data_IF_892146990925
#
_entry.id   IF_892146990925
#
_cell.length_a   1.000
_cell.length_b   1.000
_cell.length_c   1.000
_cell.angle_alpha   90.00
_cell.angle_beta   90.00
_cell.angle_gamma   90.00
#
_symmetry.space_group_name_H-M   'P 1'
#
loop_
_entity.id
_entity.type
_entity.pdbx_description
1 polymer ?
#
# COMPACT_ATOMS: atom_id res chain seq x y z
N UNK A 1 27.01 -32.74 33.61
CA UNK A 1 26.62 -33.36 32.30
C UNK A 1 26.11 -33.66 31.34
N UNK A 2 25.39 -32.86 31.07
CA UNK A 2 23.83 -32.97 29.55
C UNK A 2 23.74 -31.73 28.87
N UNK A 3 25.02 -31.21 29.12
CA UNK A 3 25.47 -30.24 27.89
C UNK A 3 26.44 -30.44 26.85
N UNK A 4 27.33 -31.87 27.18
CA UNK A 4 27.69 -31.74 25.80
C UNK A 4 27.62 -32.88 24.77
N UNK A 5 25.98 -33.49 24.09
CA UNK A 5 25.61 -34.17 23.54
C UNK A 5 24.64 -33.94 22.84
N UNK A 6 24.79 -32.68 22.20
CA UNK A 6 23.63 -32.06 21.00
C UNK A 6 24.57 -31.02 19.56
N UNK A 7 26.01 -31.82 20.20
CA UNK A 7 27.29 -30.72 19.03
C UNK A 7 27.41 -31.52 17.97
N UNK A 8 26.99 -32.86 18.08
CA UNK A 8 27.69 -33.85 16.66
C UNK A 8 27.03 -34.89 16.07
N UNK A 9 26.08 -33.57 15.46
CA UNK A 9 25.27 -34.43 14.34
C UNK A 9 25.49 -33.26 13.36
N UNK A 10 25.53 -31.85 13.04
CA UNK A 10 25.54 -31.16 11.74
C UNK A 10 26.65 -30.72 11.08
N UNK A 11 27.87 -32.13 10.72
CA UNK A 11 28.76 -31.84 10.34
C UNK A 11 29.42 -32.88 9.78
N UNK A 12 28.80 -33.19 8.35
CA UNK A 12 29.38 -33.83 7.16
C UNK A 12 27.82 -34.17 6.43
N UNK A 13 27.60 -33.79 5.34
CA UNK A 13 28.78 -33.60 3.98
C UNK A 13 27.70 -32.74 3.26
N UNK A 14 28.98 -32.14 2.46
CA UNK A 14 29.21 -31.37 1.10
C UNK A 14 28.99 -31.80 -0.13
N UNK A 15 28.43 -31.33 -0.95
CA UNK A 15 28.48 -32.22 -2.49
C UNK A 15 28.43 -33.44 -3.27
N UNK A 16 26.98 -33.45 -3.99
CA UNK A 16 27.15 -34.79 -4.80
C UNK A 16 25.77 -35.19 -5.35
N UNK A 17 25.73 -34.72 -7.02
CA UNK A 17 24.68 -35.39 -7.88
C UNK A 17 23.48 -36.22 -8.18
N UNK A 18 22.74 -35.64 -8.54
CA UNK A 18 21.15 -36.65 -8.52
C UNK A 18 21.43 -37.77 -9.19
N UNK A 19 20.05 -38.89 -8.91
CA UNK A 19 19.98 -39.56 -9.97
C UNK A 19 18.26 -39.62 -9.68
N UNK A 20 17.21 -40.08 -10.60
CA UNK A 20 15.98 -40.04 -10.91
C UNK A 20 14.96 -41.40 -9.90
N UNK A 21 13.45 -41.01 -10.01
CA UNK A 21 12.71 -41.81 -9.59
C UNK A 21 12.90 -42.94 -9.11
N UNK A 22 12.01 -42.87 -7.86
CA UNK A 22 11.31 -44.57 -7.74
C UNK A 22 9.67 -44.15 -7.18
N UNK A 23 8.76 -44.95 -8.33
CA UNK A 23 7.44 -44.86 -7.96
C UNK A 23 6.76 -45.49 -6.88
N UNK A 24 5.93 -45.31 -6.36
CA UNK A 24 4.46 -45.84 -5.85
C UNK A 24 4.37 -46.88 -5.08
N UNK A 25 3.38 -46.86 -3.96
CA UNK A 25 2.60 -47.83 -2.76
C UNK A 25 3.26 -48.63 -1.67
N UNK A 26 2.57 -49.04 -0.75
CA UNK A 26 1.20 -49.12 -0.72
C UNK A 26 1.01 -48.56 0.54
N UNK A 27 -0.60 -47.77 1.02
CA UNK A 27 -1.67 -48.10 1.98
C UNK A 27 -0.71 -48.45 3.11
N UNK A 28 -1.02 -47.54 4.15
CA UNK A 28 -1.03 -47.82 6.03
C UNK A 28 -1.93 -47.61 6.44
N UNK A 29 -3.17 -48.05 7.26
CA UNK A 29 -4.25 -48.49 7.52
C UNK A 29 -4.33 -47.53 8.74
N UNK A 30 -5.61 -47.19 9.08
CA UNK A 30 -6.22 -46.08 9.57
C UNK A 30 -6.64 -46.91 10.95
N UNK A 31 -6.11 -47.10 11.88
CA UNK A 31 -6.51 -47.30 13.38
C UNK A 31 -5.19 -47.25 14.50
N UNK A 32 -5.68 -46.33 15.16
CA UNK A 32 -4.94 -46.08 16.66
C UNK A 32 -3.55 -45.11 16.59
N UNK A 33 -3.87 -44.44 16.82
CA UNK A 33 -3.01 -42.69 17.31
C UNK A 33 -3.27 -41.63 17.67
N UNK A 34 -4.50 -41.38 17.76
CA UNK A 34 -4.46 -39.74 18.83
C UNK A 34 -4.19 -40.18 20.22
N UNK A 35 -3.58 -39.34 21.06
CA UNK A 35 -3.44 -38.18 21.26
C UNK A 35 -2.40 -37.26 21.51
N UNK A 36 -1.31 -37.56 20.58
CA UNK A 36 0.38 -36.37 20.40
C UNK A 36 0.30 -35.81 19.62
N UNK A 37 -0.66 -35.33 18.35
CA UNK A 37 -0.62 -34.05 17.14
C UNK A 37 -1.06 -33.33 17.72
N UNK A 38 -2.01 -33.12 18.63
CA UNK A 38 -3.16 -31.94 19.36
C UNK A 38 -2.37 -31.30 19.79
N UNK A 39 -0.96 -31.06 20.49
CA UNK A 39 -0.16 -30.66 21.16
C UNK A 39 0.75 -30.12 21.01
N UNK A 40 1.13 -30.40 19.63
CA UNK A 40 2.05 -29.35 18.70
C UNK A 40 1.59 -28.75 17.75
N UNK A 41 0.33 -28.79 17.44
CA UNK A 41 -0.32 -27.84 16.95
C UNK A 41 -0.17 -26.39 17.50
N UNK A 42 -0.68 -26.56 19.12
CA UNK A 42 -0.74 -25.45 19.66
C UNK A 42 0.82 -24.84 19.97
N UNK A 43 1.28 -25.47 20.07
CA UNK A 43 3.09 -24.96 20.24
C UNK A 43 3.57 -24.24 19.06
N UNK A 44 3.24 -24.59 17.63
CA UNK A 44 3.40 -23.86 16.75
C UNK A 44 2.50 -22.29 16.48
N UNK A 45 1.52 -22.42 16.79
CA UNK A 45 0.70 -20.67 16.95
C UNK A 45 1.09 -20.28 17.79
N UNK A 46 2.19 -20.45 19.54
CA UNK A 46 2.38 -19.84 20.14
C UNK A 46 3.79 -18.73 19.91
N UNK A 47 4.96 -19.98 18.61
CA UNK A 47 5.94 -19.19 18.21
C UNK A 47 6.35 -18.73 17.29
N UNK A 48 5.14 -18.18 16.64
CA UNK A 48 4.84 -17.75 15.24
C UNK A 48 5.04 -16.13 15.58
N UNK A 49 5.66 -14.92 15.89
CA UNK A 49 5.79 -13.89 15.42
C UNK A 49 5.24 -13.69 14.67
N UNK A 50 4.04 -12.89 14.07
CA UNK A 50 3.36 -13.00 12.82
C UNK A 50 4.07 -11.91 11.87
N UNK A 51 4.39 -13.51 10.91
CA UNK A 51 4.98 -12.64 9.13
C UNK A 51 4.07 -11.99 9.02
N UNK A 52 4.37 -10.28 9.19
CA UNK A 52 3.74 -9.78 8.70
C UNK A 52 4.38 -9.28 7.16
N UNK A 53 4.05 -8.88 6.17
CA UNK A 53 4.46 -8.94 4.82
C UNK A 53 4.36 -6.99 5.60
N UNK A 54 5.48 -6.56 4.63
CA UNK A 54 6.24 -4.93 4.73
C UNK A 54 4.78 -3.97 4.55
N UNK A 55 4.17 -3.62 5.34
CA UNK A 55 2.80 -3.02 5.45
C UNK A 55 3.30 -1.82 6.15
N UNK A 56 3.35 -0.51 6.37
CA UNK A 56 3.96 0.27 7.77
C UNK A 56 3.11 -0.58 8.63
N UNK A 57 4.51 -0.21 9.84
CA UNK A 57 4.12 -1.08 10.87
C UNK A 57 2.84 -0.20 11.97
N UNK A 58 2.85 0.84 11.59
CA UNK A 58 2.07 1.94 12.24
C UNK A 58 0.44 2.55 11.26
N UNK A 59 0.51 1.17 10.07
CA UNK A 59 -0.98 1.46 9.12
C UNK A 59 -2.23 0.94 10.26
N UNK A 60 -2.50 0.12 10.75
CA UNK A 60 -3.68 0.39 11.42
C UNK A 60 -3.81 1.25 12.98
N UNK A 61 -2.71 1.47 13.28
CA UNK A 61 -3.09 2.81 14.14
C UNK A 61 -3.16 4.14 13.39
N UNK A 62 -2.61 4.30 12.17
CA UNK A 62 -3.01 5.51 11.59
C UNK A 62 -4.48 5.56 10.96
N UNK A 63 -4.94 4.44 10.65
CA UNK A 63 -6.35 3.66 10.17
C UNK A 63 -7.52 4.36 11.11
N UNK A 64 -6.83 3.86 12.91
CA UNK A 64 -7.73 3.82 14.25
C UNK A 64 -7.75 4.98 14.69
N UNK A 65 -6.83 5.97 14.59
CA UNK A 65 -6.54 7.20 15.31
C UNK A 65 -6.13 8.45 14.39
N UNK A 66 -5.56 8.62 13.20
CA UNK A 66 -5.37 9.51 11.95
C UNK A 66 -5.79 9.10 11.20
N UNK A 67 -7.25 8.64 10.57
CA UNK A 67 -7.59 8.73 9.47
C UNK A 67 -8.26 9.85 8.75
N UNK A 68 -8.33 10.92 9.68
CA UNK A 68 -8.90 12.55 9.09
C UNK A 68 -7.48 13.29 8.94
N UNK A 69 -6.22 12.64 9.25
CA UNK A 69 -5.26 13.96 9.12
C UNK A 69 -4.85 13.44 7.82
N UNK A 70 -4.98 14.80 6.88
CA UNK A 70 -3.82 14.85 5.67
C UNK A 70 -2.28 14.43 5.95
N UNK A 71 -1.77 13.37 5.12
CA UNK A 71 -0.68 13.15 4.80
C UNK A 71 0.28 14.29 4.52
N UNK A 72 0.53 15.28 4.68
CA UNK A 72 1.37 16.09 4.71
C UNK A 72 2.03 16.96 5.79
N UNK A 73 3.44 17.48 5.71
CA UNK A 73 4.28 18.25 6.95
C UNK A 73 4.21 17.29 8.15
N UNK A 74 4.30 15.75 8.36
CA UNK A 74 4.06 15.37 8.96
C UNK A 74 3.57 14.88 10.28
N UNK A 75 1.96 15.77 9.57
CA UNK A 75 1.31 15.65 10.61
C UNK A 75 0.38 14.39 10.95
N UNK A 76 0.77 13.26 10.47
CA UNK A 76 0.25 12.05 10.73
C UNK A 76 1.35 11.53 11.62
N UNK A 77 2.87 11.72 11.53
CA UNK A 77 3.60 11.55 12.82
C UNK A 77 3.63 12.01 13.76
N UNK A 78 3.31 13.38 13.93
CA UNK A 78 2.16 13.91 15.27
C UNK A 78 1.22 13.48 16.14
N UNK A 79 0.19 13.10 14.86
CA UNK A 79 -0.99 12.43 15.46
C UNK A 79 -0.68 11.19 16.40
N UNK A 80 0.25 10.53 15.29
CA UNK A 80 0.49 8.94 16.32
C UNK A 80 1.33 9.51 17.14
N UNK A 81 1.90 10.80 18.02
CA UNK A 81 2.54 11.09 19.17
C UNK A 81 1.33 11.37 20.23
N UNK A 82 0.46 12.02 19.62
CA UNK A 82 -0.71 12.44 20.27
C UNK A 82 -1.54 11.29 21.09
N UNK A 83 -1.21 10.06 20.00
CA UNK A 83 -1.94 8.54 20.46
C UNK A 83 -0.88 7.69 20.95
N UNK A 84 0.26 8.09 21.21
CA UNK A 84 1.23 7.21 21.51
C UNK A 84 1.55 6.07 22.32
N UNK A 85 -0.01 6.51 23.55
CA UNK A 85 -0.25 5.07 24.61
C UNK A 85 -0.76 4.13 23.94
N UNK A 86 -1.61 4.16 23.13
CA UNK A 86 -2.25 3.94 22.15
C UNK A 86 -2.25 2.81 21.25
N UNK A 87 -1.05 3.12 20.70
CA UNK A 87 -0.36 2.48 19.56
C UNK A 87 -0.11 0.84 19.68
N UNK A 88 -0.01 0.26 18.48
CA UNK A 88 0.33 -1.09 18.99
C UNK A 88 1.35 -0.91 18.84
N UNK A 89 2.06 -2.03 19.64
CA UNK A 89 3.52 -2.71 20.13
C UNK A 89 4.25 -2.28 18.39
N UNK A 90 4.00 -2.94 17.76
CA UNK A 90 4.39 -2.68 16.23
C UNK A 90 4.77 -1.25 15.87
N UNK A 91 4.03 -0.06 15.93
CA UNK A 91 3.94 1.15 15.43
C UNK A 91 5.09 1.48 16.64
N UNK A 92 5.07 1.66 17.78
CA UNK A 92 5.76 2.25 18.86
C UNK A 92 7.27 1.93 18.88
N UNK A 93 7.46 0.68 18.57
CA UNK A 93 9.07 0.00 18.22
C UNK A 93 9.08 0.80 17.18
N UNK A 94 8.35 0.82 15.49
CA UNK A 94 8.82 1.84 14.73
C UNK A 94 9.06 2.91 14.29
N UNK A 95 8.24 3.59 15.53
CA UNK A 95 8.17 5.16 16.14
C UNK A 95 9.70 5.58 17.06
N UNK A 96 9.89 4.83 17.53
CA UNK A 96 11.21 4.53 18.64
C UNK A 96 12.01 4.92 17.24
N UNK A 97 12.13 4.03 16.58
CA UNK A 97 13.52 3.05 15.52
C UNK A 97 13.51 4.77 14.42
N UNK A 98 12.57 5.21 13.96
CA UNK A 98 12.20 6.21 13.72
C UNK A 98 13.02 7.56 14.43
N UNK A 99 12.65 8.15 15.62
CA UNK A 99 13.03 9.16 16.57
C UNK A 99 14.62 8.80 16.52
N UNK A 100 15.16 7.58 16.88
CA UNK A 100 16.37 7.27 17.11
C UNK A 100 17.35 7.96 15.52
N UNK A 101 16.78 7.71 14.81
CA UNK A 101 17.66 7.56 13.56
C UNK A 101 17.60 9.43 13.20
N UNK A 102 16.02 9.70 13.29
CA UNK A 102 16.22 11.09 13.09
C UNK A 102 16.82 12.05 14.27
N UNK A 103 17.41 11.54 15.46
CA UNK A 103 17.93 12.11 16.19
C UNK A 103 20.17 12.01 16.21
N UNK A 104 20.08 10.69 16.06
CA UNK A 104 21.32 10.14 15.13
C UNK A 104 21.54 11.40 14.17
N UNK A 105 21.21 11.09 12.64
CA UNK A 105 21.22 12.21 12.04
C UNK A 105 21.23 14.04 12.23
N UNK A 106 20.35 14.01 13.48
CA UNK A 106 20.65 15.41 13.76
C UNK A 106 21.75 16.04 14.42
N UNK A 107 22.44 14.80 15.53
CA UNK A 107 23.54 15.19 16.03
C UNK A 107 24.66 14.80 14.63
N UNK A 108 24.93 14.18 13.98
CA UNK A 108 26.05 14.48 13.33
C UNK A 108 25.72 15.07 12.27
N UNK A 109 24.95 15.99 11.83
CA UNK A 109 24.67 16.66 10.98
C UNK A 109 24.16 17.93 10.90
N UNK A 110 23.96 18.39 12.34
CA UNK A 110 23.74 19.74 13.15
C UNK A 110 24.77 20.97 12.63
N UNK A 111 26.05 21.02 12.57
CA UNK A 111 26.68 21.83 12.44
C UNK A 111 26.92 22.06 10.97
N UNK A 112 26.87 21.40 10.03
CA UNK A 112 26.69 21.37 8.50
C UNK A 112 24.91 21.90 8.24
N UNK A 113 24.18 21.11 8.53
CA UNK A 113 22.81 22.25 8.54
C UNK A 113 22.92 23.42 9.12
N UNK A 114 23.27 24.01 10.23
CA UNK A 114 23.13 25.49 10.68
C UNK A 114 24.64 26.35 9.57
N UNK A 115 25.04 25.78 9.44
CA UNK A 115 25.79 26.30 8.33
C UNK A 115 25.90 26.90 6.82
N UNK A 116 25.20 25.67 6.43
CA UNK A 116 25.00 25.53 4.84
C UNK A 116 22.95 25.56 4.63
N UNK A 117 22.27 25.00 5.37
CA UNK A 117 21.39 25.08 5.62
C UNK A 117 20.15 25.71 6.39
N UNK A 118 20.81 27.21 7.31
CA UNK A 118 19.81 27.88 8.45
C UNK A 118 18.26 28.27 7.63
N UNK A 119 18.33 28.84 6.39
CA UNK A 119 17.04 29.27 5.78
C UNK A 119 16.17 28.10 4.78
N UNK A 120 16.40 27.13 4.89
CA UNK A 120 15.64 25.87 4.25
C UNK A 120 14.63 25.00 5.51
N UNK A 121 13.47 25.15 5.19
CA UNK A 121 12.50 24.91 6.19
C UNK A 121 12.24 23.32 6.00
N UNK A 122 12.50 23.09 7.17
CA UNK A 122 12.19 21.62 7.47
C UNK A 122 10.65 20.70 6.87
N UNK A 123 11.08 19.12 6.16
CA UNK A 123 10.04 18.65 5.70
C UNK A 123 10.53 18.26 4.53
N UNK A 124 9.40 16.89 3.85
CA UNK A 124 9.74 17.19 2.41
C UNK A 124 11.05 17.04 1.60
N UNK A 125 11.99 16.42 2.71
CA UNK A 125 13.67 16.44 2.31
C UNK A 125 14.30 17.55 2.00
N UNK A 126 13.92 18.38 2.38
CA UNK A 126 14.69 19.92 1.38
C UNK A 126 15.94 19.63 2.25
N UNK A 127 15.94 19.67 3.29
CA UNK A 127 17.22 19.43 4.10
C UNK A 127 18.26 18.79 3.90
N UNK A 128 17.66 17.17 3.45
CA UNK A 128 18.68 16.05 2.83
C UNK A 128 19.07 16.84 1.52
N UNK A 129 18.38 17.43 0.69
CA UNK A 129 18.48 18.38 -0.90
C UNK A 129 19.23 18.96 -0.58
N UNK A 130 19.52 19.99 0.18
CA UNK A 130 20.44 20.88 0.84
C UNK A 130 21.79 20.54 0.90
N UNK A 131 22.31 19.49 2.02
CA UNK A 131 23.43 19.02 2.18
C UNK A 131 23.66 17.98 0.70
N UNK A 132 22.67 17.81 0.50
CA UNK A 132 23.68 16.49 -1.24
C UNK A 132 24.06 17.73 -1.99
N UNK A 133 23.43 18.95 -1.93
CA UNK A 133 23.91 19.67 -3.12
C UNK A 133 25.74 20.45 -2.43
N UNK A 134 25.91 20.35 -1.35
CA UNK A 134 26.91 20.66 -0.34
C UNK A 134 27.99 19.49 0.16
N UNK A 135 27.11 18.51 -0.58
CA UNK A 135 27.98 17.31 -0.29
C UNK A 135 29.82 17.17 0.10
N UNK A 136 30.80 17.65 -0.85
CA UNK A 136 32.16 18.11 -0.97
C UNK A 136 32.65 18.87 0.12
N UNK A 137 31.65 20.01 0.86
CA UNK A 137 31.73 20.79 1.82
C UNK A 137 31.06 20.38 3.33
N UNK A 138 30.79 19.27 3.64
CA UNK A 138 29.95 19.00 4.89
C UNK A 138 31.21 17.88 5.99
N UNK A 139 31.08 18.29 6.98
CA UNK A 139 31.59 17.47 7.76
C UNK A 139 32.07 15.66 7.38
N UNK A 140 32.86 15.16 8.33
CA UNK A 140 33.21 13.82 7.95
C UNK A 140 31.81 13.24 8.38
N UNK A 141 31.35 13.12 9.98
CA UNK A 141 30.24 12.79 10.32
C UNK A 141 29.04 12.99 9.93
N UNK A 142 28.61 14.07 9.50
CA UNK A 142 27.56 14.35 8.66
C UNK A 142 27.40 13.40 6.79
N UNK A 143 28.61 13.51 6.44
CA UNK A 143 28.97 12.83 5.40
C UNK A 143 28.44 10.82 5.43
N UNK A 144 29.41 10.72 7.03
CA UNK A 144 28.96 8.65 7.02
C UNK A 144 27.54 8.87 7.04
N UNK A 145 26.71 9.60 8.45
CA UNK A 145 25.78 9.33 8.29
C UNK A 145 24.96 9.64 7.20
N UNK A 146 24.96 10.36 6.69
CA UNK A 146 23.98 10.73 4.97
C UNK A 146 24.58 9.00 4.10
N UNK A 147 25.40 8.94 3.98
CA UNK A 147 25.96 7.43 3.61
C UNK A 147 25.75 6.41 4.23
N UNK A 148 25.44 5.77 5.59
CA UNK A 148 24.54 4.88 6.15
C UNK A 148 23.44 4.73 6.08
N UNK A 149 22.70 6.07 6.11
CA UNK A 149 21.12 6.21 5.85
C UNK A 149 20.56 6.00 4.20
N UNK A 150 21.45 6.09 3.32
CA UNK A 150 21.75 6.08 2.02
C UNK A 150 21.20 4.30 1.95
N UNK A 151 22.52 3.68 2.62
CA UNK A 151 22.53 2.22 1.87
C UNK A 151 21.04 1.53 2.98
N UNK A 152 20.77 1.80 4.29
CA UNK A 152 19.71 1.86 4.30
C UNK A 152 18.44 1.99 3.70
N UNK A 153 18.01 3.13 3.21
CA UNK A 153 16.87 3.62 2.18
C UNK A 153 17.08 2.43 0.64
N UNK A 154 18.38 2.60 0.15
CA UNK A 154 18.81 1.40 -0.79
C UNK A 154 18.00 0.22 -0.54
N UNK A 155 18.40 -0.68 0.67
CA UNK A 155 17.94 -1.76 1.07
C UNK A 155 16.33 -1.92 0.66
N UNK A 156 15.79 -1.36 1.01
CA UNK A 156 14.08 -0.67 0.95
C UNK A 156 13.83 -0.71 -0.73
N UNK A 157 14.57 -0.11 -1.21
CA UNK A 157 14.07 0.34 -2.38
C UNK A 157 15.16 0.38 -3.37
N UNK A 158 16.03 -1.03 -3.61
CA UNK A 158 16.88 -1.82 -4.67
C UNK A 158 16.55 -1.17 -6.13
N UNK A 159 15.35 -0.72 -6.54
CA UNK A 159 15.33 -0.27 -7.86
C UNK A 159 15.66 0.93 -7.99
N UNK A 160 15.99 2.12 -7.09
CA UNK A 160 16.62 3.51 -7.26
C UNK A 160 17.98 3.17 -8.11
N UNK A 161 18.76 2.73 -7.72
CA UNK A 161 20.41 3.02 -8.26
C UNK A 161 20.13 2.53 -9.38
N UNK A 162 19.41 1.90 -10.03
CA UNK A 162 18.93 1.11 -11.79
C UNK A 162 18.19 2.50 -11.77
N UNK A 163 17.22 2.89 -11.28
CA UNK A 163 16.63 4.00 -12.44
C UNK A 163 17.54 5.29 -12.37
N UNK A 164 18.39 5.65 -11.24
CA UNK A 164 19.31 6.66 -11.29
C UNK A 164 20.07 6.12 -12.53
N UNK A 165 20.91 5.36 -12.47
CA UNK A 165 21.99 5.11 -13.84
C UNK A 165 20.76 4.62 -15.16
N UNK A 166 20.23 3.83 -15.69
CA UNK A 166 19.66 3.59 -16.49
C UNK A 166 18.37 4.51 -17.03
N UNK A 167 17.96 5.40 -15.86
CA UNK A 167 16.13 6.11 -16.39
C UNK A 167 16.70 7.33 -16.00
N UNK A 168 17.71 8.14 -15.47
CA UNK A 168 17.92 9.38 -15.33
C UNK A 168 16.91 10.14 -16.30
N UNK A 169 17.06 10.16 -17.54
CA UNK A 169 17.18 11.13 -18.26
C UNK A 169 15.51 11.05 -18.95
N UNK A 170 15.03 10.03 -18.69
CA UNK A 170 13.27 9.95 -18.80
C UNK A 170 12.27 10.17 -17.72
N UNK A 171 11.94 11.65 -18.98
CA UNK A 171 10.87 12.38 -18.35
C UNK A 171 10.12 12.24 -17.24
N UNK A 172 9.74 13.17 -16.20
CA UNK A 172 8.62 12.78 -14.80
C UNK A 172 7.25 12.80 -15.29
N UNK A 173 6.49 11.26 -14.98
CA UNK A 173 5.34 11.56 -15.77
C UNK A 173 4.95 10.57 -16.27
N UNK A 174 3.62 10.29 -16.48
CA UNK A 174 2.98 9.21 -17.55
C UNK A 174 3.66 7.72 -17.61
N UNK A 175 4.42 7.23 -16.47
CA UNK A 175 4.86 5.98 -16.33
C UNK A 175 6.36 5.55 -17.19
N UNK A 176 6.56 6.67 -17.82
CA UNK A 176 8.00 7.08 -18.92
C UNK A 176 8.89 5.97 -18.12
N UNK A 177 9.22 6.57 -16.74
CA UNK A 177 10.00 5.87 -15.86
C UNK A 177 10.08 4.25 -15.83
N UNK A 178 8.80 4.05 -16.01
CA UNK A 178 7.85 2.94 -15.65
C UNK A 178 8.39 1.65 -16.71
N UNK A 179 8.10 2.52 -18.04
CA UNK A 179 8.70 1.91 -19.27
C UNK A 179 10.19 1.91 -19.91
N UNK A 180 11.06 2.85 -19.56
CA UNK A 180 12.74 2.90 -19.14
C UNK A 180 12.52 1.88 -18.80
N UNK A 181 12.25 1.53 -17.72
CA UNK A 181 12.71 0.07 -16.61
C UNK A 181 12.65 -1.09 -17.00
N UNK A 182 11.06 -1.42 -18.20
CA UNK A 182 11.05 -2.57 -18.27
C UNK A 182 11.56 -3.07 -20.20
N UNK A 183 11.97 -1.34 -20.82
CA UNK A 183 13.18 -1.92 -22.02
C UNK A 183 13.93 -1.91 -21.50
N UNK A 184 14.85 -1.89 -20.23
CA UNK A 184 16.44 -2.08 -19.48
C UNK A 184 16.10 -3.17 -18.44
N UNK A 185 15.45 -4.19 -18.71
CA UNK A 185 14.71 -5.20 -17.64
C UNK A 185 15.83 -5.91 -17.24
N UNK A 186 16.13 -6.36 -18.71
CA UNK A 186 17.59 -7.12 -18.96
C UNK A 186 19.02 -6.81 -17.81
N UNK A 187 19.13 -5.26 -17.87
CA UNK A 187 20.63 -4.80 -17.20
C UNK A 187 19.85 -4.12 -15.78
N UNK A 188 18.51 -4.38 -14.89
CA UNK A 188 18.70 -4.15 -13.72
C UNK A 188 19.26 -5.07 -13.21
N UNK A 189 19.44 -4.71 -11.54
CA UNK A 189 20.05 -5.08 -10.80
C UNK A 189 19.08 -6.35 -10.24
N UNK A 190 20.28 -7.78 -9.73
CA UNK A 190 19.60 -8.87 -9.24
C UNK A 190 18.24 -8.49 -8.26
N UNK A 191 18.65 -7.90 -7.24
CA UNK A 191 17.96 -7.19 -5.99
C UNK A 191 16.62 -5.93 -6.77
N UNK A 192 16.84 -5.64 -7.63
CA UNK A 192 15.85 -4.68 -8.40
C UNK A 192 14.47 -5.78 -8.81
N UNK A 193 15.38 -6.45 -9.40
CA UNK A 193 14.39 -7.73 -10.67
C UNK A 193 13.78 -8.78 -9.71
N UNK A 194 14.39 -8.97 -8.23
CA UNK A 194 13.39 -9.72 -7.03
C UNK A 194 11.98 -8.91 -6.80
N UNK A 195 12.24 -7.27 -6.70
CA UNK A 195 11.51 -6.39 -5.88
C UNK A 195 9.87 -6.69 -6.83
N UNK A 196 10.67 -6.14 -8.03
CA UNK A 196 9.51 -5.75 -9.22
C UNK A 196 9.15 -7.56 -9.59
N UNK A 197 9.44 -8.51 -9.65
CA UNK A 197 8.41 -9.35 -8.94
C UNK A 197 7.74 -9.93 -8.10
N UNK A 198 8.25 -9.52 -6.82
CA UNK A 198 7.05 -9.76 -5.62
C UNK A 198 6.43 -8.68 -6.05
N UNK A 199 6.25 -7.69 -6.60
CA UNK A 199 5.12 -6.32 -7.23
C UNK A 199 4.77 -7.09 -7.63
N UNK A 200 4.92 -7.53 -8.91
CA UNK A 200 3.84 -7.74 -10.00
C UNK A 200 3.35 -9.14 -9.08
N UNK A 201 3.60 -10.17 -8.45
CA UNK A 201 2.49 -11.11 -7.76
C UNK A 201 1.62 -10.60 -6.83
N UNK A 202 2.65 -9.04 -5.86
CA UNK A 202 1.13 -8.56 -5.26
C UNK A 202 0.36 -7.52 -6.25
N UNK A 203 0.46 -7.06 -7.40
CA UNK A 203 -0.37 -6.73 -8.68
C UNK A 203 -0.97 -7.53 -9.22
N UNK A 204 -0.56 -8.71 -9.39
CA UNK A 204 -1.81 -10.10 -9.71
C UNK A 204 -2.66 -10.48 -8.77
N UNK A 205 -2.77 -9.90 -8.03
CA UNK A 205 -3.53 -10.11 -6.25
C UNK A 205 -4.13 -8.77 -6.09
N UNK A 206 -4.18 -7.81 -7.02
CA UNK A 206 -4.95 -6.69 -7.13
C UNK A 206 -6.11 -6.56 -7.75
N UNK A 207 -7.32 -6.54 -7.17
CA UNK A 207 -8.90 -6.56 -7.64
C UNK A 207 -9.16 -7.05 -8.62
N UNK A 208 -10.65 -7.79 -8.29
CA UNK A 208 -11.38 -8.62 -9.09
C UNK A 208 -10.85 -8.53 -10.64
N UNK A 209 -10.62 -8.16 -10.99
CA UNK A 209 -10.28 -8.52 -13.04
C UNK A 209 -9.02 -8.56 -13.08
N UNK A 210 -8.21 -8.67 -11.65
CA UNK A 210 -6.28 -9.14 -12.81
C UNK A 210 -6.17 -10.60 -13.02
N UNK A 211 -6.99 -11.68 -12.93
CA UNK A 211 -7.03 -13.01 -13.49
C UNK A 211 -7.59 -12.52 -15.24
N UNK A 212 -8.99 -11.75 -15.34
CA UNK A 212 -8.83 -11.69 -16.62
C UNK A 212 -8.48 -10.95 -17.45
N UNK A 213 -7.64 -10.13 -17.14
CA UNK A 213 -6.50 -9.35 -17.71
C UNK A 213 -5.69 -10.09 -18.26
N UNK A 214 -5.07 -10.79 -17.32
CA UNK A 214 -3.63 -12.00 -17.69
C UNK A 214 -4.55 -12.71 -18.96
N UNK A 215 -5.57 -13.23 -18.81
CA UNK A 215 -6.40 -13.90 -19.65
C UNK A 215 -6.53 -13.26 -21.26
N UNK A 216 -7.05 -12.46 -20.85
CA UNK A 216 -7.85 -11.76 -22.32
C UNK A 216 -6.65 -10.23 -23.08
N UNK A 217 -6.26 -9.72 -21.88
CA UNK A 217 -5.69 -8.23 -22.10
C UNK A 217 -4.40 -8.29 -22.13
N UNK A 218 -3.61 -9.39 -22.02
CA UNK A 218 -2.27 -9.57 -22.11
C UNK A 218 -1.34 -8.96 -23.21
N UNK A 219 -0.98 -8.04 -23.00
CA UNK A 219 0.16 -7.33 -23.94
C UNK A 219 -0.60 -5.73 -24.64
N UNK A 220 -1.65 -5.72 -23.86
CA UNK A 220 -2.54 -4.49 -24.16
C UNK A 220 -1.44 -3.05 -23.57
N UNK A 221 -1.43 -2.45 -24.06
CA UNK A 221 -0.68 -1.40 -23.75
C UNK A 221 -1.16 -0.27 -23.12
N UNK A 222 -0.23 -0.08 -21.69
CA UNK A 222 -1.39 0.83 -20.71
C UNK A 222 -1.27 2.06 -20.98
N UNK A 223 -2.29 2.42 -20.18
CA UNK A 223 -2.91 4.19 -20.54
C UNK A 223 -3.66 4.06 -21.47
N UNK A 224 -4.53 5.82 -21.63
CA UNK A 224 -5.44 5.79 -22.38
C UNK A 224 -7.07 4.85 -22.36
N UNK A 225 -7.02 4.18 -21.37
CA UNK A 225 -8.08 3.23 -20.85
C UNK A 225 -8.25 1.98 -21.81
N UNK A 226 -6.67 1.70 -22.26
CA UNK A 226 -7.03 0.93 -23.75
C UNK A 226 -7.36 -0.85 -22.97
N UNK A 227 -6.88 -0.81 -21.35
CA UNK A 227 -6.93 -1.85 -20.84
C UNK A 227 -8.63 -2.05 -20.44
N UNK A 228 -8.90 -1.15 -19.90
CA UNK A 228 -10.75 -0.92 -20.06
C UNK A 228 -11.32 -1.43 -21.04
N UNK A 229 -10.85 -0.75 -22.35
CA UNK A 229 -11.60 -0.94 -23.60
C UNK A 229 -11.45 -2.39 -23.76
N UNK A 230 -10.44 -2.80 -23.60
CA UNK A 230 -9.96 -4.86 -24.05
C UNK A 230 -11.47 -5.73 -23.15
N UNK A 231 -11.25 -5.07 -21.65
CA UNK A 231 -12.12 -5.93 -20.91
C UNK A 231 -13.29 -5.83 -21.32
N UNK A 232 -13.97 -4.56 -21.58
CA UNK A 232 -15.04 -4.49 -22.20
C UNK A 232 -15.62 -5.22 -23.38
N UNK A 233 -14.60 -5.34 -24.33
CA UNK A 233 -14.90 -6.17 -25.61
C UNK A 233 -14.85 -7.74 -24.94
N UNK A 234 -14.22 -8.06 -24.29
CA UNK A 234 -14.72 -9.40 -23.28
C UNK A 234 -15.56 -9.72 -21.87
N UNK A 235 -16.61 -8.89 -22.14
CA UNK A 235 -17.79 -8.41 -21.21
C UNK A 235 -18.64 -9.91 -20.80
N UNK A 236 -18.66 -10.90 -21.81
CA UNK A 236 -19.54 -11.72 -21.52
C UNK A 236 -18.65 -13.04 -20.97
N UNK A 237 -16.95 -12.85 -21.01
CA UNK A 237 -16.21 -13.61 -20.85
C UNK A 237 -15.63 -13.30 -19.47
N UNK A 238 -15.60 -12.43 -19.01
CA UNK A 238 -14.87 -12.24 -17.74
C UNK A 238 -15.58 -12.76 -16.29
N UNK A 239 -14.66 -12.47 -15.46
CA UNK A 239 -14.95 -13.26 -14.05
C UNK A 239 -16.34 -12.46 -14.00
N UNK A 240 -16.99 -12.79 -13.09
CA UNK A 240 -18.39 -12.47 -12.24
C UNK A 240 -18.01 -11.29 -11.36
N UNK A 241 -17.02 -11.50 -10.24
CA UNK A 241 -16.31 -10.26 -9.97
C UNK A 241 -15.70 -9.40 -11.09
N UNK A 242 -15.10 -9.55 -12.04
CA UNK A 242 -14.95 -8.39 -12.57
C UNK A 242 -15.76 -7.63 -13.52
N UNK A 243 -17.22 -8.57 -13.97
CA UNK A 243 -18.13 -7.59 -14.60
C UNK A 243 -18.89 -7.09 -13.49
N UNK A 244 -18.87 -7.28 -12.37
CA UNK A 244 -19.64 -6.80 -11.14
C UNK A 244 -19.32 -5.17 -11.20
N UNK A 245 -17.54 -5.17 -11.10
CA UNK A 245 -16.94 -4.22 -10.90
C UNK A 245 -16.95 -3.64 -12.10
N UNK A 246 -17.15 -4.01 -13.15
CA UNK A 246 -17.26 -3.24 -14.48
C UNK A 246 -18.36 -2.59 -14.57
N UNK A 247 -19.52 -2.78 -13.84
CA UNK A 247 -20.75 -2.24 -14.10
C UNK A 247 -20.81 -0.98 -13.07
N UNK A 248 -20.27 -1.31 -11.78
CA UNK A 248 -19.86 -0.39 -11.15
C UNK A 248 -19.22 0.84 -11.25
N UNK A 249 -18.03 0.30 -11.86
CA UNK A 249 -17.10 1.30 -12.51
C UNK A 249 -18.24 2.37 -13.81
N UNK A 250 -19.07 1.77 -14.53
CA UNK A 250 -19.71 2.01 -15.84
C UNK A 250 -20.58 2.99 -15.15
N UNK A 251 -21.51 3.06 -14.35
CA UNK A 251 -22.71 3.64 -13.54
C UNK A 251 -22.07 4.77 -12.57
N UNK A 252 -20.93 4.65 -12.47
CA UNK A 252 -20.47 5.88 -11.95
C UNK A 252 -19.90 6.60 -12.90
N UNK A 253 -19.57 6.33 -13.85
CA UNK A 253 -18.80 7.19 -14.94
C UNK A 253 -20.04 7.69 -15.78
N UNK A 254 -21.14 7.14 -15.57
CA UNK A 254 -22.15 7.98 -16.16
C UNK A 254 -23.18 8.76 -15.45
N UNK A 255 -22.90 8.39 -14.14
CA UNK A 255 -23.53 9.80 -13.10
C UNK A 255 -22.67 10.94 -13.16
N UNK A 256 -21.11 10.77 -12.55
CA UNK A 256 -20.48 11.90 -12.83
C UNK A 256 -20.23 12.26 -14.61
N UNK A 257 -20.43 12.14 -15.71
CA UNK A 257 -21.00 12.43 -16.67
C UNK A 257 -22.10 13.39 -16.95
N UNK A 258 -23.29 12.72 -16.61
CA UNK A 258 -24.46 13.58 -16.41
C UNK A 258 -24.51 14.76 -15.70
N UNK A 259 -23.90 14.98 -14.18
CA UNK A 259 -23.87 15.77 -13.71
C UNK A 259 -22.42 17.18 -14.14
N UNK A 260 -21.45 16.59 -14.70
CA UNK A 260 -20.59 17.58 -15.51
C UNK A 260 -20.47 17.61 -16.80
N UNK A 261 -21.44 17.03 -17.77
CA UNK A 261 -20.95 17.55 -19.53
C UNK A 261 -20.94 18.66 -19.27
N UNK A 262 -21.97 19.61 -19.34
CA UNK A 262 -21.79 20.95 -19.16
C UNK A 262 -20.59 22.05 -19.30
N UNK A 263 -20.11 21.52 -17.90
CA UNK A 263 -18.69 21.66 -17.26
C UNK A 263 -17.34 20.91 -18.10
N UNK A 264 -17.65 19.96 -19.01
CA UNK A 264 -16.30 19.32 -19.40
C UNK A 264 -16.76 20.44 -20.91
N UNK A 265 -17.90 20.38 -21.21
CA UNK A 265 -17.91 20.95 -23.01
C UNK A 265 -17.71 22.37 -22.85
N UNK A 266 -17.63 23.29 -21.52
CA UNK A 266 -17.06 24.10 -21.63
C UNK A 266 -15.74 24.73 -21.35
N UNK A 267 -15.22 23.85 -20.34
CA UNK A 267 -13.69 24.28 -20.09
C UNK A 267 -12.99 23.04 -20.51
N UNK A 268 -13.32 21.54 -20.79
CA UNK A 268 -12.48 20.22 -20.83
C UNK A 268 -12.34 19.74 -22.35
N UNK A 269 -13.16 20.14 -23.42
CA UNK A 269 -13.59 20.13 -24.70
C UNK A 269 -12.49 19.47 -25.68
N UNK A 270 -11.58 19.91 -25.32
CA UNK A 270 -9.75 19.76 -26.15
C UNK A 270 -9.27 18.53 -25.48
N UNK A 271 -9.40 18.53 -24.17
CA UNK A 271 -9.05 17.23 -23.45
C UNK A 271 -9.30 16.05 -23.61
N UNK A 272 -7.79 15.28 -24.42
CA UNK A 272 -8.21 13.67 -24.83
C UNK A 272 -8.11 12.86 -23.46
N UNK A 273 -9.04 12.31 -23.68
CA UNK A 273 -9.54 11.02 -22.66
C UNK A 273 -8.10 10.54 -22.36
N UNK A 274 -8.47 9.46 -20.80
CA UNK A 274 -7.48 8.65 -20.52
C UNK A 274 -6.14 9.68 -18.90
N UNK A 275 -5.13 8.97 -18.58
CA UNK A 275 -3.85 9.55 -18.00
C UNK A 275 -4.70 10.17 -17.23
N UNK A 276 -5.86 10.78 -16.35
CA UNK A 276 -5.54 11.72 -15.34
C UNK A 276 -6.22 13.11 -16.19
N UNK A 277 -5.88 13.38 -17.64
CA UNK A 277 -6.09 14.65 -18.09
C UNK A 277 -7.22 15.13 -17.75
N UNK A 278 -8.14 14.45 -17.84
CA UNK A 278 -9.91 15.10 -17.72
C UNK A 278 -9.81 15.44 -16.10
N UNK A 279 -9.04 15.32 -15.41
CA UNK A 279 -9.69 15.24 -13.93
C UNK A 279 -8.69 16.40 -13.33
N UNK A 280 -7.37 16.54 -14.30
CA UNK A 280 -6.36 17.53 -14.27
C UNK A 280 -6.86 18.79 -14.58
N UNK A 281 -7.82 18.81 -15.47
CA UNK A 281 -8.36 20.25 -16.18
C UNK A 281 -9.69 20.22 -15.26
N UNK A 282 -10.52 19.85 -14.88
CA UNK A 282 -11.48 19.64 -13.93
C UNK A 282 -11.07 20.46 -12.20
N UNK A 283 -9.84 19.82 -12.01
CA UNK A 283 -9.12 20.19 -11.08
C UNK A 283 -8.78 21.75 -11.04
N UNK A 284 -7.88 22.28 -11.89
CA UNK A 284 -7.65 23.61 -12.71
C UNK A 284 -8.83 24.64 -12.52
N UNK A 285 -10.22 23.92 -13.17
CA UNK A 285 -11.46 24.74 -13.47
C UNK A 285 -11.91 24.64 -11.70
N UNK A 286 -12.06 24.02 -10.75
CA UNK A 286 -12.86 23.48 -9.77
C UNK A 286 -13.60 24.68 -9.08
N UNK A 287 -13.57 25.48 -9.47
CA UNK A 287 -13.56 26.74 -8.96
C UNK A 287 -14.25 27.53 -10.20
N UNK A 288 -14.65 27.13 -11.10
CA UNK A 288 -15.50 28.03 -11.97
C UNK A 288 -16.67 26.85 -12.43
N UNK A 289 -16.69 25.87 -12.45
CA UNK A 289 -17.23 24.42 -12.70
C UNK A 289 -18.93 24.74 -11.69
N UNK A 290 -20.14 24.52 -12.68
CA UNK A 290 -21.23 24.17 -11.67
C UNK A 290 -21.25 23.44 -10.46
N UNK A 291 -21.90 23.97 -9.49
CA UNK A 291 -21.77 23.79 -8.10
C UNK A 291 -22.14 22.06 -7.96
N UNK A 292 -23.15 21.67 -8.63
CA UNK A 292 -23.45 20.11 -8.54
C UNK A 292 -22.20 19.40 -9.31
N UNK A 293 -21.37 19.82 -10.64
CA UNK A 293 -20.13 19.12 -10.49
C UNK A 293 -19.10 19.66 -9.87
N UNK A 294 -18.65 20.52 -8.98
CA UNK A 294 -18.12 20.88 -7.75
C UNK A 294 -18.62 19.55 -7.06
N UNK A 295 -19.47 19.46 -6.76
CA UNK A 295 -19.95 18.78 -5.39
C UNK A 295 -19.63 17.36 -5.62
N UNK A 296 -19.94 16.94 -7.11
CA UNK A 296 -20.03 15.45 -7.76
C UNK A 296 -18.11 15.07 -7.49
N UNK A 297 -17.51 16.48 -8.11
CA UNK A 297 -15.97 16.32 -7.77
C UNK A 297 -15.35 15.62 -6.22
N UNK A 298 -15.95 16.84 -5.65
CA UNK A 298 -15.12 16.31 -4.02
C UNK A 298 -15.86 15.13 -3.48
N UNK A 299 -17.10 14.62 -3.59
CA UNK A 299 -17.80 13.18 -3.53
C UNK A 299 -16.69 12.11 -4.06
N UNK A 300 -16.47 11.94 -5.07
CA UNK A 300 -15.64 11.25 -5.98
C UNK A 300 -14.38 11.14 -5.30
N UNK A 301 -13.56 12.68 -5.01
CA UNK A 301 -12.20 12.83 -3.92
C UNK A 301 -12.46 12.08 -2.68
N UNK A 302 -13.59 12.22 -1.99
CA UNK A 302 -13.43 11.53 -0.58
C UNK A 302 -13.46 9.71 -0.82
N UNK A 303 -14.78 9.20 -1.53
CA UNK A 303 -14.58 7.90 -2.11
C UNK A 303 -12.98 7.30 -2.17
N UNK A 304 -12.26 7.94 -3.09
CA UNK A 304 -11.32 7.68 -3.60
C UNK A 304 -9.88 8.16 -1.98
N UNK A 305 -10.03 8.72 -1.53
CA UNK A 305 -9.73 8.88 0.10
C UNK A 305 -9.72 7.85 0.44
N UNK A 306 -10.79 7.61 1.09
CA UNK A 306 -11.72 6.45 1.62
C UNK A 306 -11.20 4.93 1.03
N UNK A 307 -10.72 4.90 -0.30
CA UNK A 307 -10.50 3.56 -0.89
C UNK A 307 -8.57 4.03 -1.17
N UNK A 308 -8.12 4.50 -0.64
CA UNK A 308 -7.01 4.85 -0.53
C UNK A 308 -6.26 4.36 0.94
N UNK A 309 -7.32 4.88 1.63
CA UNK A 309 -7.41 4.70 3.44
C UNK A 309 -7.92 2.78 3.52
N UNK A 310 -8.86 2.33 2.46
CA UNK A 310 -9.24 0.82 3.39
C UNK A 310 -8.86 0.14 1.97
N UNK A 311 -7.86 0.20 0.57
CA UNK A 311 -7.35 -0.19 -0.11
C UNK A 311 -6.36 -1.11 0.01
N UNK A 312 -5.76 -1.36 1.33
CA UNK A 312 -4.86 -1.82 1.67
C UNK A 312 -5.67 -3.38 2.64
N UNK A 313 -6.95 -2.99 2.66
CA UNK A 313 -7.46 -4.49 3.33
C UNK A 313 -9.35 -4.62 2.35
N UNK A 314 -9.18 -5.34 1.59
CA UNK A 314 -10.68 -6.02 0.83
C UNK A 314 -11.67 -5.88 1.79
N UNK A 315 -12.65 -5.21 2.24
CA UNK A 315 -13.79 -5.13 2.52
C UNK A 315 -15.06 -4.98 1.98
N UNK A 316 -16.02 -5.57 1.34
CA UNK A 316 -17.16 -5.01 1.16
C UNK A 316 -17.95 -4.09 1.69
N UNK A 317 -18.24 -2.82 1.64
CA UNK A 317 -19.17 -1.82 2.08
C UNK A 317 -20.22 -1.98 0.86
N UNK A 318 -21.55 -2.42 1.36
CA UNK A 318 -22.55 -2.35 0.72
C UNK A 318 -23.04 -0.94 0.33
N UNK A 319 -23.99 -0.88 -0.69
CA UNK A 319 -24.17 0.93 -1.01
C UNK A 319 -25.10 1.15 0.24
N UNK A 320 -25.27 0.94 1.27
CA UNK A 320 -25.98 2.20 2.39
C UNK A 320 -25.08 1.93 3.37
N UNK A 321 -23.89 1.97 3.67
CA UNK A 321 -23.02 2.49 4.39
C UNK A 321 -23.20 2.33 6.04
N UNK A 322 -24.46 0.98 6.76
CA UNK A 322 -24.32 0.47 7.83
C UNK A 322 -23.35 -0.60 8.06
N UNK A 323 -22.57 -0.37 8.84
CA UNK A 323 -21.75 -1.55 9.56
C UNK A 323 -22.67 -2.11 10.05
N UNK A 324 -22.91 -3.69 10.04
CA UNK A 324 -23.40 -4.48 10.98
C UNK A 324 -23.56 -4.90 12.60
N UNK A 325 -22.90 -3.77 12.68
CA UNK A 325 -23.12 -3.79 14.07
C UNK A 325 -24.09 -2.78 14.89
N UNK A 326 -24.65 -2.21 13.84
CA UNK A 326 -25.87 -1.14 14.60
C UNK A 326 -27.00 -1.82 14.91
N UNK A 327 -27.46 -3.21 14.31
CA UNK A 327 -29.10 -3.60 14.62
C UNK A 327 -29.24 -4.54 16.19
N UNK A 328 -28.52 -4.06 17.00
CA UNK A 328 -28.75 -5.33 18.46
C UNK A 328 -29.15 -3.83 19.52
N UNK A 329 -28.98 -2.50 18.97
CA UNK A 329 -29.18 -1.56 20.19
C UNK A 329 -30.41 -0.69 20.41
N UNK A 330 -31.28 -1.16 18.89
CA UNK A 330 -32.58 -0.62 18.74
C UNK A 330 -33.36 -0.93 19.08
N UNK A 331 -33.69 -2.02 19.37
CA UNK A 331 -35.12 -2.92 20.14
C UNK A 331 -34.59 -3.27 21.67
N UNK A 332 -34.91 -2.30 22.64
CA UNK A 332 -34.47 -2.87 24.09
C UNK A 332 -34.56 -1.47 25.12
N UNK A 333 -35.52 -0.63 24.77
CA UNK A 333 -35.52 0.53 26.00
C UNK A 333 -37.16 0.67 25.39
N UNK A 334 -38.33 0.53 25.91
CA UNK A 334 -39.25 1.23 26.02
C UNK A 334 -39.66 0.14 27.66
N UNK A 335 -39.17 0.60 28.89
CA UNK A 335 -39.29 -0.09 29.86
C UNK A 335 -41.04 0.86 30.06
N UNK A 336 -41.29 -0.36 30.99
CA UNK A 336 -42.39 -0.16 31.76
C UNK A 336 -43.51 1.33 32.01
N UNK A 337 -44.09 1.66 31.71
CA UNK A 337 -45.05 2.78 32.77
C UNK A 337 -46.71 2.20 32.67
N UNK A 338 -47.09 2.36 34.34
CA UNK A 338 -48.32 1.69 35.25
C UNK A 338 -48.93 1.81 34.53
N UNK A 339 -49.83 0.95 34.48
CA UNK A 339 -51.58 1.16 34.69
C UNK A 339 -52.32 1.21 35.87
N UNK A 340 -52.78 2.70 36.05
CA UNK A 340 -53.87 2.42 37.48
C UNK A 340 -55.06 1.64 37.11
N UNK A 341 -55.55 0.67 37.89
CA UNK A 341 -57.09 0.75 38.16
C UNK A 341 -57.91 1.49 38.67
N UNK A 342 -59.42 1.23 38.57
CA UNK A 342 -60.52 1.67 38.82
C UNK A 342 -61.17 3.05 38.90
N UNK A 343 -62.32 2.98 38.15
CA UNK A 343 -63.53 3.15 38.55
C UNK A 343 -64.48 3.33 37.78
N UNK A 344 -65.97 2.70 37.80
CA UNK A 344 -66.99 2.59 37.60
C UNK A 344 -67.64 1.82 36.43
#
# INVERSE_FOLDING_TARGET
MFLKKAIVFFIIIENGDGFSAFKRRPEMKLKDTLPTAFTALLACVLLCPAARAEESACKADIEKFCKDVQPSEGRIVKCLREHEAELSAECKTKGEELKDRTEGFKEACQADLDKFCKDIQPGEGRLVKCLKERQAELSGTCTQKIAEEKEEFVKGHPCLADMEKLCKDAEKGEGRKLKCMKEHEAELSPECKAKIADRKEEMKKSGPCAADMEKFCKGVQQGEGRVMDCLRSHEVELSTECRARGLEIKEKVAEFKETCQADLDKFCKDIKQGEGRLAKCLKEHQAEVSGPCKAKIAEVKEERQEKIKGGRMGKMKDKRGETLRGRMKKKGMKGAGAQPADEN
#
